data_IF_503505728353
#
_entry.id   IF_503505728353
#
_cell.length_a   1.000
_cell.length_b   1.000
_cell.length_c   1.000
_cell.angle_alpha   90.00
_cell.angle_beta   90.00
_cell.angle_gamma   90.00
#
_symmetry.space_group_name_H-M   'P 1'
#
loop_
_entity.id
_entity.type
_entity.pdbx_description
1 polymer ?
#
# COMPACT_ATOMS: atom_id res chain seq x y z
N UNK A 1 30.80 0.63 -7.91
CA UNK A 1 30.65 -0.40 -8.85
C UNK A 1 29.78 -1.15 -9.19
N UNK A 2 28.32 -0.67 -9.58
CA UNK A 2 27.56 -1.93 -9.25
C UNK A 2 27.66 -3.37 -10.45
N UNK A 3 28.06 -4.28 -9.77
CA UNK A 3 28.37 -5.25 -10.36
C UNK A 3 26.60 -6.13 -10.80
N UNK A 4 26.46 -6.60 -11.60
CA UNK A 4 24.81 -6.55 -12.17
C UNK A 4 25.63 -8.45 -12.72
N UNK A 5 25.56 -9.50 -11.72
CA UNK A 5 25.66 -10.76 -12.06
C UNK A 5 24.54 -11.83 -12.91
N UNK A 6 24.97 -12.14 -13.79
CA UNK A 6 24.22 -13.28 -14.76
C UNK A 6 24.23 -14.46 -14.30
N UNK A 7 23.14 -15.42 -14.48
CA UNK A 7 23.67 -16.44 -14.03
C UNK A 7 22.66 -17.71 -15.03
N UNK A 8 22.58 -18.04 -16.25
CA UNK A 8 21.49 -19.01 -16.81
C UNK A 8 21.39 -20.07 -16.62
N UNK A 9 19.75 -20.64 -15.85
CA UNK A 9 19.23 -21.76 -15.54
C UNK A 9 18.25 -22.38 -17.15
N UNK A 10 18.35 -23.81 -16.59
CA UNK A 10 17.66 -24.36 -18.27
C UNK A 10 16.04 -24.53 -16.81
N UNK A 11 14.71 -24.75 -18.19
CA UNK A 11 13.69 -24.36 -18.16
C UNK A 11 12.59 -25.54 -17.07
N UNK A 12 13.19 -26.54 -17.27
CA UNK A 12 12.82 -27.92 -16.83
C UNK A 12 12.26 -27.97 -15.25
N UNK A 13 12.16 -26.64 -14.35
CA UNK A 13 12.28 -26.53 -13.38
C UNK A 13 10.74 -25.63 -13.03
N UNK A 14 9.65 -26.02 -11.90
CA UNK A 14 8.63 -25.04 -11.67
C UNK A 14 9.45 -23.99 -10.67
N UNK A 15 10.04 -24.94 -9.99
CA UNK A 15 10.81 -24.08 -8.49
C UNK A 15 12.60 -23.96 -8.65
N UNK A 16 12.70 -22.49 -8.49
CA UNK A 16 13.94 -22.45 -8.73
C UNK A 16 14.67 -21.83 -7.24
N UNK A 17 16.01 -22.16 -6.71
CA UNK A 17 16.52 -22.12 -5.12
C UNK A 17 17.79 -21.30 -5.45
N UNK A 18 18.02 -20.20 -5.44
CA UNK A 18 18.94 -19.33 -5.30
C UNK A 18 19.43 -19.05 -4.20
N UNK A 19 20.95 -19.65 -4.13
CA UNK A 19 21.80 -19.47 -2.80
C UNK A 19 22.44 -18.02 -3.43
N UNK A 20 22.91 -17.38 -2.32
CA UNK A 20 23.49 -15.91 -2.58
C UNK A 20 24.27 -15.47 -1.35
N UNK A 21 25.76 -15.21 -1.44
CA UNK A 21 26.74 -14.97 -0.43
C UNK A 21 26.43 -13.54 -0.26
N UNK A 22 26.57 -12.70 -1.17
CA UNK A 22 26.53 -10.90 -1.17
C UNK A 22 25.42 -10.26 -1.18
N UNK A 23 25.76 -9.14 -1.03
CA UNK A 23 24.63 -7.90 -1.09
C UNK A 23 23.92 -7.85 -2.03
N UNK A 24 22.33 -7.88 -2.76
CA UNK A 24 21.77 -7.35 -3.66
C UNK A 24 20.48 -6.56 -3.29
N UNK A 25 19.73 -5.96 -4.27
CA UNK A 25 18.66 -5.78 -3.87
C UNK A 25 17.57 -6.05 -4.53
N UNK A 26 17.70 -6.45 -5.40
CA UNK A 26 16.92 -7.09 -6.91
C UNK A 26 17.30 -8.57 -7.98
N UNK A 27 16.65 -9.35 -7.63
CA UNK A 27 16.70 -10.86 -8.99
C UNK A 27 15.77 -10.97 -9.48
N UNK A 28 16.38 -10.90 -10.61
CA UNK A 28 15.23 -11.06 -11.96
C UNK A 28 15.76 -12.56 -12.78
N UNK A 29 14.66 -13.31 -12.86
CA UNK A 29 15.02 -14.62 -13.50
C UNK A 29 14.54 -14.35 -14.83
N UNK A 30 15.42 -14.50 -15.89
CA UNK A 30 15.44 -14.22 -17.75
C UNK A 30 14.92 -15.77 -17.72
N UNK A 31 14.04 -16.02 -18.60
CA UNK A 31 13.47 -17.33 -19.51
C UNK A 31 14.11 -17.03 -20.96
N UNK A 32 14.09 -18.50 -21.41
CA UNK A 32 14.19 -18.65 -23.14
C UNK A 32 13.69 -17.13 -24.07
N UNK A 33 12.81 -16.71 -24.16
CA UNK A 33 12.31 -16.00 -24.87
C UNK A 33 12.48 -14.35 -24.04
N UNK A 34 13.15 -14.05 -23.48
CA UNK A 34 13.64 -12.82 -22.76
C UNK A 34 12.46 -12.39 -22.30
N UNK A 35 11.67 -13.45 -21.53
CA UNK A 35 10.34 -13.14 -20.66
C UNK A 35 11.20 -13.08 -19.53
N UNK A 36 11.05 -11.68 -18.87
CA UNK A 36 11.87 -11.28 -17.15
C UNK A 36 10.69 -11.62 -16.13
N UNK A 37 11.18 -12.14 -15.22
CA UNK A 37 10.41 -12.16 -13.43
C UNK A 37 11.13 -11.81 -12.83
N UNK A 38 10.12 -11.15 -11.80
CA UNK A 38 10.90 -10.89 -10.83
C UNK A 38 10.40 -11.77 -9.34
N UNK A 39 11.88 -12.24 -9.39
CA UNK A 39 12.11 -13.77 -8.15
C UNK A 39 11.97 -12.80 -6.95
N UNK A 40 12.85 -11.80 -6.83
CA UNK A 40 13.02 -11.44 -4.93
C UNK A 40 13.06 -9.93 -5.22
N UNK A 41 12.84 -9.12 -4.34
CA UNK A 41 13.18 -7.54 -3.84
C UNK A 41 13.65 -7.79 -2.05
N UNK A 42 15.37 -7.47 -2.05
CA UNK A 42 15.99 -7.49 -0.92
C UNK A 42 15.27 -6.18 0.03
N UNK A 43 14.18 -6.28 1.46
CA UNK A 43 13.94 -4.88 1.78
C UNK A 43 14.86 -4.57 2.91
N UNK A 44 15.12 -5.84 3.50
CA UNK A 44 16.05 -5.36 4.57
C UNK A 44 17.56 -6.50 4.53
N UNK A 45 18.21 -6.27 4.95
CA UNK A 45 19.85 -6.78 4.77
C UNK A 45 19.70 -8.03 5.61
N UNK A 46 20.07 -9.30 4.81
CA UNK A 46 20.50 -10.58 5.29
C UNK A 46 21.57 -11.09 4.78
N UNK A 47 22.76 -11.92 5.34
CA UNK A 47 24.32 -12.14 4.90
C UNK A 47 23.98 -13.08 4.01
N UNK A 48 22.94 -14.22 4.07
CA UNK A 48 22.70 -15.27 3.00
C UNK A 48 21.26 -15.63 2.86
N UNK A 49 20.36 -15.46 2.09
CA UNK A 49 19.13 -15.72 1.66
C UNK A 49 18.67 -17.29 0.86
N UNK A 50 17.98 -17.99 1.32
CA UNK A 50 17.71 -19.15 0.12
C UNK A 50 16.26 -18.66 -0.41
N UNK A 51 16.32 -17.97 -1.67
CA UNK A 51 15.07 -17.43 -2.10
C UNK A 51 14.80 -19.27 -2.95
N UNK A 52 13.59 -19.19 -2.13
CA UNK A 52 12.76 -20.43 -3.38
C UNK A 52 11.30 -19.58 -3.55
N UNK A 53 11.16 -19.84 -4.94
CA UNK A 53 10.12 -18.71 -5.90
C UNK A 53 9.90 -20.09 -6.70
N UNK A 54 8.31 -20.05 -6.50
CA UNK A 54 7.42 -20.52 -7.80
C UNK A 54 7.27 -19.33 -8.67
N UNK A 55 7.83 -19.52 -10.09
CA UNK A 55 7.21 -18.98 -11.24
C UNK A 55 5.73 -18.65 -11.53
N UNK A 56 5.01 -17.77 -10.83
CA UNK A 56 3.48 -17.46 -11.20
C UNK A 56 3.31 -16.22 -12.20
N UNK A 57 2.66 -15.87 -13.36
CA UNK A 57 2.41 -15.17 -14.57
C UNK A 57 1.79 -14.03 -13.67
N UNK A 58 1.63 -13.93 -12.65
CA UNK A 58 1.65 -12.55 -11.92
C UNK A 58 3.26 -11.90 -11.86
N UNK A 59 3.76 -12.73 -11.83
CA UNK A 59 5.28 -12.27 -11.64
C UNK A 59 6.04 -11.66 -12.97
N UNK A 60 5.34 -11.65 -13.54
CA UNK A 60 6.14 -11.25 -15.29
C UNK A 60 6.42 -10.14 -15.23
N UNK A 61 7.51 -9.71 -15.35
CA UNK A 61 7.94 -8.34 -15.73
C UNK A 61 7.08 -7.61 -16.90
N UNK A 62 6.71 -6.78 -17.31
CA UNK A 62 6.00 -6.36 -18.46
C UNK A 62 6.98 -6.13 -19.66
N UNK A 63 7.27 -6.19 -20.77
CA UNK A 63 8.09 -5.43 -21.81
C UNK A 63 8.28 -4.17 -22.07
N UNK A 64 8.96 -3.56 -22.26
CA UNK A 64 8.63 -1.45 -22.49
C UNK A 64 7.92 -1.48 -23.72
N UNK A 65 7.68 -2.67 -24.79
CA UNK A 65 7.23 -2.25 -26.07
C UNK A 65 6.09 -2.51 -25.89
N UNK A 66 5.30 -3.30 -24.82
CA UNK A 66 4.31 -3.46 -24.19
C UNK A 66 3.93 -2.43 -23.72
N UNK A 67 4.18 -1.46 -23.27
CA UNK A 67 4.21 -0.80 -21.77
C UNK A 67 4.14 1.03 -22.66
N UNK A 68 4.63 0.96 -24.00
CA UNK A 68 4.87 2.24 -24.44
C UNK A 68 4.39 2.08 -26.31
N UNK A 69 4.13 2.97 -26.62
CA UNK A 69 4.14 2.95 -28.38
C UNK A 69 5.72 2.79 -28.71
N UNK A 70 5.57 2.61 -30.11
CA UNK A 70 6.86 1.95 -30.79
C UNK A 70 7.61 3.59 -30.88
N UNK A 71 7.58 4.57 -31.08
CA UNK A 71 8.02 5.87 -31.51
C UNK A 71 9.16 6.50 -30.04
N UNK A 72 8.19 5.74 -28.76
CA UNK A 72 8.91 5.96 -27.37
C UNK A 72 9.96 5.50 -27.10
N UNK A 73 9.92 4.07 -27.74
CA UNK A 73 10.77 3.09 -27.43
C UNK A 73 11.85 3.29 -28.30
N UNK A 74 11.83 3.82 -29.21
CA UNK A 74 13.14 4.28 -30.70
C UNK A 74 13.96 5.54 -29.59
N UNK A 75 12.93 6.53 -28.54
CA UNK A 75 13.64 7.40 -27.93
C UNK A 75 15.19 7.21 -26.95
N UNK A 76 16.28 8.38 -26.95
CA UNK A 76 17.37 7.95 -26.55
C UNK A 76 16.95 7.77 -24.47
N UNK A 77 17.73 6.61 -24.53
CA UNK A 77 17.47 6.01 -23.34
C UNK A 77 17.29 7.62 -21.88
N UNK A 78 18.06 8.49 -21.91
CA UNK A 78 17.69 9.75 -21.05
C UNK A 78 16.61 10.39 -21.25
N UNK A 79 15.66 10.63 -22.52
CA UNK A 79 14.39 11.01 -22.64
C UNK A 79 13.37 9.93 -22.28
N UNK A 80 13.53 8.81 -22.47
CA UNK A 80 12.61 7.81 -22.36
C UNK A 80 12.34 7.57 -20.72
N UNK A 81 13.54 7.98 -19.90
CA UNK A 81 13.15 8.19 -18.20
C UNK A 81 12.16 8.47 -17.53
N UNK A 82 11.94 9.79 -18.33
CA UNK A 82 11.15 11.09 -18.28
C UNK A 82 9.52 10.83 -18.32
N UNK A 83 9.62 9.22 -18.85
CA UNK A 83 8.39 9.29 -19.13
C UNK A 83 8.11 7.75 -18.57
N UNK A 84 9.08 6.93 -17.74
CA UNK A 84 8.23 5.92 -16.93
C UNK A 84 7.48 5.87 -16.26
N UNK A 85 6.97 7.42 -15.41
CA UNK A 85 6.14 7.56 -14.40
C UNK A 85 4.33 7.39 -14.95
N UNK A 86 4.56 7.94 -16.58
CA UNK A 86 3.24 7.62 -17.26
C UNK A 86 2.51 6.14 -16.84
N UNK A 87 2.58 4.75 -17.39
CA UNK A 87 2.01 3.48 -17.15
C UNK A 87 1.34 3.55 -15.49
N UNK A 88 2.11 3.97 -14.55
CA UNK A 88 1.29 4.09 -13.41
C UNK A 88 0.59 4.88 -13.19
N UNK A 89 0.22 5.90 -13.73
CA UNK A 89 -0.53 7.15 -13.67
C UNK A 89 -1.61 6.51 -13.20
N UNK A 90 -2.06 5.62 -13.77
CA UNK A 90 -3.37 4.99 -14.00
C UNK A 90 -3.55 3.88 -12.51
N UNK A 91 -2.44 3.80 -11.46
CA UNK A 91 -2.51 3.17 -10.34
C UNK A 91 -2.44 4.23 -9.62
N UNK A 92 -2.60 5.29 -9.19
CA UNK A 92 -2.17 6.49 -8.44
C UNK A 92 -3.76 7.34 -8.36
N UNK A 93 -4.59 7.15 -7.54
CA UNK A 93 -5.68 8.14 -7.65
C UNK A 93 -5.64 9.62 -7.12
N UNK A 94 -6.31 10.47 -6.96
CA UNK A 94 -6.16 11.78 -6.99
C UNK A 94 -4.77 12.36 -6.85
N UNK A 95 -4.65 12.58 -8.75
CA UNK A 95 -3.54 13.47 -9.67
C UNK A 95 -2.32 13.28 -8.63
N UNK A 96 -2.08 12.12 -8.06
CA UNK A 96 -0.91 12.11 -7.14
C UNK A 96 0.50 11.55 -8.49
N UNK A 97 1.60 11.62 -7.73
CA UNK A 97 2.94 11.43 -8.49
C UNK A 97 2.88 10.24 -8.28
N UNK A 98 3.26 9.38 -9.45
CA UNK A 98 3.84 7.95 -9.54
C UNK A 98 5.08 7.91 -9.90
N UNK A 99 5.94 6.97 -9.20
CA UNK A 99 6.92 6.36 -9.72
C UNK A 99 7.24 4.79 -9.54
N UNK A 100 7.80 3.86 -11.07
CA UNK A 100 8.61 2.60 -10.85
C UNK A 100 9.60 2.93 -10.58
N UNK A 101 9.61 1.60 -9.46
CA UNK A 101 10.81 1.51 -8.82
C UNK A 101 12.39 0.95 -9.43
N UNK A 102 12.00 0.55 -10.94
CA UNK A 102 13.34 0.09 -11.45
C UNK A 102 12.79 -0.22 -13.39
N UNK A 103 13.83 0.65 -14.10
CA UNK A 103 13.81 0.05 -15.71
C UNK A 103 13.66 -1.26 -16.00
N UNK A 104 13.96 -1.88 -15.11
CA UNK A 104 14.18 -3.66 -15.96
C UNK A 104 13.09 -4.54 -15.82
N UNK A 105 12.58 -3.65 -14.70
CA UNK A 105 11.22 -4.70 -14.01
C UNK A 105 10.49 -3.77 -13.62
N UNK A 106 9.36 -3.01 -14.14
CA UNK A 106 8.27 -2.17 -13.55
C UNK A 106 7.57 -2.61 -13.18
N UNK A 107 7.33 -3.79 -11.80
CA UNK A 107 6.20 -4.56 -11.17
C UNK A 107 5.68 -3.72 -10.03
N UNK A 108 6.74 -2.74 -9.64
CA UNK A 108 6.38 -2.11 -8.67
C UNK A 108 5.58 -0.34 -8.72
N UNK A 109 5.11 0.02 -8.22
CA UNK A 109 4.18 1.64 -8.60
C UNK A 109 4.36 2.11 -7.13
N UNK A 110 5.35 2.91 -7.31
CA UNK A 110 5.09 4.01 -5.85
C UNK A 110 4.64 4.95 -6.33
N UNK A 111 3.02 5.53 -5.41
CA UNK A 111 2.12 6.73 -5.38
C UNK A 111 3.25 7.79 -4.21
N UNK A 112 3.38 9.03 -4.84
CA UNK A 112 3.72 10.08 -4.23
C UNK A 112 2.43 11.02 -4.17
N UNK A 113 1.93 11.17 -2.44
CA UNK A 113 0.58 11.71 -2.56
C UNK A 113 0.90 12.95 -2.41
N UNK A 114 -0.15 13.93 -3.10
CA UNK A 114 0.23 15.41 -2.83
C UNK A 114 -0.57 15.83 -1.04
N UNK A 115 -0.50 16.66 -0.92
CA UNK A 115 -0.61 17.18 0.49
C UNK A 115 -2.15 17.30 0.57
N UNK A 116 -2.59 16.32 1.92
CA UNK A 116 -4.08 16.03 2.27
C UNK A 116 -4.21 14.98 1.62
N UNK A 117 -3.72 13.92 1.19
CA UNK A 117 -4.12 12.76 0.54
C UNK A 117 -2.73 11.45 0.65
N UNK A 118 -3.81 10.36 1.26
CA UNK A 118 -3.10 9.58 1.93
C UNK A 118 -3.81 8.15 1.57
N UNK A 119 -2.71 6.80 1.84
CA UNK A 119 -3.15 5.61 1.65
C UNK A 119 -2.08 4.82 0.56
N UNK A 120 -2.10 4.09 -0.23
CA UNK A 120 -0.80 2.82 -0.90
C UNK A 120 -1.17 3.78 -2.74
N UNK A 121 -2.63 4.27 -2.51
CA UNK A 121 -2.43 3.98 -3.81
C UNK A 121 -3.11 5.89 -3.93
N UNK A 122 -3.02 6.41 -2.74
CA UNK A 122 -3.37 8.21 -2.62
C UNK A 122 -4.74 8.39 -2.48
N UNK A 123 -5.55 7.11 -2.45
CA UNK A 123 -7.05 7.18 -2.46
C UNK A 123 -8.18 7.80 -1.89
N UNK A 124 -7.44 8.13 -0.24
CA UNK A 124 -7.85 9.13 0.63
C UNK A 124 -7.63 10.21 0.35
N UNK A 125 -8.52 11.10 0.50
CA UNK A 125 -8.15 13.00 0.98
C UNK A 125 -8.91 12.92 2.52
N UNK A 126 -7.66 14.07 2.64
CA UNK A 126 -8.46 14.35 4.28
C UNK A 126 -8.69 16.06 3.97
N UNK A 127 -9.02 16.73 2.69
CA UNK A 127 -9.18 18.00 2.48
C UNK A 127 -11.31 18.44 3.00
N UNK A 128 -11.82 17.11 3.06
CA UNK A 128 -13.00 16.94 3.32
C UNK A 128 -13.22 16.43 5.01
N UNK A 129 -12.50 16.20 5.00
CA UNK A 129 -12.49 15.89 7.31
C UNK A 129 -11.86 16.65 7.75
N UNK A 130 -12.65 17.61 7.95
CA UNK A 130 -12.57 18.69 9.39
C UNK A 130 -12.11 18.35 10.60
N UNK A 131 -10.70 18.40 10.92
CA UNK A 131 -10.06 18.19 12.07
C UNK A 131 -10.56 17.38 13.22
N UNK A 132 -11.34 15.75 12.50
CA UNK A 132 -12.57 15.25 13.57
C UNK A 132 -11.51 13.95 13.94
N UNK A 133 -11.74 13.51 14.98
CA UNK A 133 -10.95 12.14 15.18
C UNK A 133 -11.64 11.03 14.69
N UNK A 134 -12.40 10.64 13.58
CA UNK A 134 -12.90 9.81 12.65
C UNK A 134 -11.62 10.12 11.54
N UNK A 135 -10.95 11.09 11.25
CA UNK A 135 -10.07 11.35 10.23
C UNK A 135 -8.65 10.36 10.42
N UNK A 136 -8.16 11.00 11.83
CA UNK A 136 -6.94 10.64 11.76
C UNK A 136 -7.30 8.96 12.59
N UNK A 137 -7.83 8.54 12.74
CA UNK A 137 -8.60 7.09 13.16
C UNK A 137 -8.55 6.47 11.76
N UNK A 138 -9.37 7.04 10.82
CA UNK A 138 -9.61 6.69 9.63
C UNK A 138 -7.67 6.03 8.86
N UNK A 139 -6.79 7.09 8.85
CA UNK A 139 -5.24 6.65 8.80
C UNK A 139 -4.75 5.41 9.53
N UNK A 140 -5.20 4.99 10.37
CA UNK A 140 -5.18 4.16 11.08
C UNK A 140 -5.96 2.46 10.65
N UNK A 141 -6.63 2.49 10.44
CA UNK A 141 -7.77 1.45 10.15
C UNK A 141 -6.80 0.72 8.98
N UNK A 142 -6.64 -0.49 9.13
CA UNK A 142 -6.41 -1.31 8.01
C UNK A 142 -7.89 -2.72 7.53
N UNK A 143 -8.45 -1.93 6.88
CA UNK A 143 -10.02 -2.52 6.73
C UNK A 143 -9.96 -4.33 6.21
N UNK A 144 -8.20 -4.34 5.27
CA UNK A 144 -8.59 -5.73 5.08
C UNK A 144 -8.28 -7.16 6.74
N UNK A 145 -8.28 -6.30 7.77
CA UNK A 145 -7.81 -7.15 9.19
C UNK A 145 -8.56 -7.12 10.14
N UNK A 146 -9.15 -8.26 10.75
CA UNK A 146 -10.36 -8.04 11.94
C UNK A 146 -9.76 -6.93 13.22
N UNK A 147 -10.74 -6.63 13.48
CA UNK A 147 -10.43 -5.82 15.14
C UNK A 147 -9.81 -5.83 16.14
N UNK A 148 -9.54 -7.21 16.23
CA UNK A 148 -8.61 -8.06 16.95
C UNK A 148 -6.79 -8.00 17.05
N UNK A 149 -6.69 -7.63 15.94
CA UNK A 149 -5.62 -7.58 14.89
C UNK A 149 -5.08 -6.10 14.74
N UNK A 150 -5.97 -4.96 14.56
CA UNK A 150 -6.39 -3.51 14.16
C UNK A 150 -5.08 -3.29 15.31
N UNK A 151 -4.51 -2.19 14.91
CA UNK A 151 -2.84 -1.39 15.55
C UNK A 151 -3.99 -0.86 17.07
N UNK A 152 -3.15 -0.80 17.84
CA UNK A 152 -3.78 -0.73 19.52
C UNK A 152 -4.25 0.84 19.30
N UNK A 153 -3.64 1.81 18.69
CA UNK A 153 -4.56 3.19 18.55
C UNK A 153 -6.10 3.20 18.05
N UNK A 154 -6.79 2.09 17.17
CA UNK A 154 -7.75 1.62 16.87
C UNK A 154 -8.63 1.28 17.75
N UNK A 155 -7.96 0.42 18.91
CA UNK A 155 -8.82 -0.45 20.23
C UNK A 155 -9.35 0.74 21.27
N UNK A 156 -8.40 1.59 21.22
CA UNK A 156 -8.13 2.37 22.55
C UNK A 156 -9.08 3.40 22.37
N UNK A 157 -9.54 3.95 21.05
CA UNK A 157 -10.47 4.86 20.61
C UNK A 157 -11.88 4.57 20.33
N UNK A 158 -12.45 3.01 19.91
CA UNK A 158 -12.93 2.25 19.92
C UNK A 158 -13.76 1.71 21.20
N UNK A 159 -12.62 1.74 22.06
CA UNK A 159 -13.50 1.37 24.08
C UNK A 159 -13.44 3.21 24.42
N UNK A 160 -12.92 3.95 24.18
CA UNK A 160 -13.21 5.43 24.71
C UNK A 160 -14.50 5.60 23.80
N UNK A 161 -15.26 5.39 22.71
CA UNK A 161 -16.24 5.80 22.37
C UNK A 161 -17.54 4.85 22.62
N UNK A 162 -17.08 3.65 23.24
CA UNK A 162 -18.05 2.94 23.34
C UNK A 162 -18.43 3.41 25.06
N UNK A 163 -17.55 4.08 25.75
CA UNK A 163 -17.86 4.27 27.17
C UNK A 163 -18.47 5.34 27.42
N UNK A 164 -18.26 6.89 26.02
CA UNK A 164 -19.14 7.68 26.17
C UNK A 164 -20.59 7.90 25.86
N UNK A 165 -20.68 6.66 24.79
CA UNK A 165 -22.03 6.59 24.47
C UNK A 165 -23.17 5.77 25.36
N UNK A 166 -22.33 4.96 26.29
CA UNK A 166 -22.75 4.27 27.49
C UNK A 166 -23.37 5.60 28.75
N UNK A 167 -22.16 6.19 29.04
CA UNK A 167 -22.18 7.39 29.93
C UNK A 167 -23.71 8.11 29.76
N UNK A 168 -23.85 9.11 27.83
CA UNK A 168 -24.19 9.60 27.53
C UNK A 168 -26.21 8.66 27.54
N UNK A 169 -26.04 7.55 27.21
CA UNK A 169 -27.21 7.05 27.04
C UNK A 169 -27.87 7.17 28.81
N UNK A 170 -26.75 6.40 29.90
CA UNK A 170 -27.67 6.62 31.32
C UNK A 170 -28.24 7.96 31.56
N UNK A 171 -27.24 9.28 30.92
CA UNK A 171 -27.68 10.39 31.68
C UNK A 171 -28.83 11.45 30.86
N UNK A 172 -29.09 10.28 29.89
CA UNK A 172 -30.55 10.71 28.74
C UNK A 172 -32.15 10.21 29.47
N UNK A 173 -31.32 8.85 29.82
CA UNK A 173 -32.49 7.82 30.85
C UNK A 173 -32.61 8.65 32.34
N UNK A 174 -31.39 9.00 32.55
CA UNK A 174 -31.56 9.67 34.17
C UNK A 174 -32.43 11.20 34.14
N UNK A 175 -32.30 11.32 33.37
CA UNK A 175 -32.83 13.23 32.78
C UNK A 175 -34.27 12.82 32.29
N UNK A 176 -34.59 11.98 31.45
CA UNK A 176 -35.82 11.62 31.43
C UNK A 176 -37.05 10.79 32.34
N UNK A 177 -36.54 10.07 33.14
CA UNK A 177 -37.07 9.69 34.42
C UNK A 177 -37.16 10.80 35.12
N UNK A 178 -36.16 11.72 35.36
CA UNK A 178 -36.30 13.26 36.09
C UNK A 178 -37.98 13.80 35.97
N UNK A 179 -37.15 14.05 34.67
CA UNK A 179 -38.61 14.93 33.74
C UNK A 179 -39.79 14.38 33.62
N UNK A 180 -40.00 13.40 34.29
CA UNK A 180 -41.43 12.47 34.01
C UNK A 180 -42.12 12.93 35.17
N UNK A 181 -41.27 13.15 36.18
CA UNK A 181 -42.05 12.84 37.79
C UNK A 181 -42.37 14.34 38.11
N UNK A 182 -44.09 13.95 37.99
CA UNK A 182 -44.99 14.98 38.49
C UNK A 182 -44.97 15.68 39.41
N UNK A 183 -44.06 15.64 40.27
CA UNK A 183 -43.95 17.14 42.04
C UNK A 183 -42.89 17.75 41.24
N UNK A 184 -42.27 17.28 39.99
CA UNK A 184 -41.01 18.75 40.13
C UNK A 184 -41.94 20.20 38.40
N UNK A 185 -42.97 19.52 38.28
CA UNK A 185 -43.94 20.26 36.96
C UNK A 185 -44.47 21.66 38.18
N UNK A 186 -44.87 21.09 39.75
CA UNK A 186 -46.16 21.67 40.30
C UNK A 186 -45.12 23.21 40.69
N UNK A 187 -43.82 23.64 41.09
CA UNK A 187 -43.04 24.56 41.31
C UNK A 187 -43.04 25.04 40.25
N UNK A 188 -43.52 25.48 39.31
CA UNK A 188 -43.38 26.39 38.08
C UNK A 188 -44.56 27.09 38.00
N UNK A 189 -44.78 27.93 39.15
CA UNK A 189 -45.79 29.26 39.18
C UNK A 189 -44.87 30.92 39.49
#
# INVERSE_FOLDING_TARGET
>A
MRITTFRTISLTQNSLIIYWSQPFHLVIIELLNKIYYLAFIQKTYERSTTINKMINPSGRCRHINELFNKTFVQMNVLRRIKYYHLPCQSVCENECQCFQDTSDCPQRSMCICLTCVFGTRCQFSSSRFDLSLDAILGYHIQPHISLLHQPNIVKTSLALTIIFMVVGFINGVLALITFNNKTICEVGC
#
